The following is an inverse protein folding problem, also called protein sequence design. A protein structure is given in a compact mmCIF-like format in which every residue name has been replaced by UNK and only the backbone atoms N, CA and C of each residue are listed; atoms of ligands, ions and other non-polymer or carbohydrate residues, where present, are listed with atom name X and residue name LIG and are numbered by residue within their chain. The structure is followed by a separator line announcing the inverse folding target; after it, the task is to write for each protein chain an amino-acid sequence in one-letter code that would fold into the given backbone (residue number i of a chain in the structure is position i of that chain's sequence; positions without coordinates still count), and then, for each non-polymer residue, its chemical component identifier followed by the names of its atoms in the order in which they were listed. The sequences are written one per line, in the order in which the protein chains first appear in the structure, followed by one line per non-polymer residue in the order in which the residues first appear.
data_IF_559330465150
#
_entry.id   IF_559330465150
#
_cell.length_a   1.000
_cell.length_b   1.000
_cell.length_c   1.000
_cell.angle_alpha   90.00
_cell.angle_beta   90.00
_cell.angle_gamma   90.00
#
_symmetry.space_group_name_H-M   'P 1'
#
loop_
_entity.id
_entity.type
_entity.pdbx_description
1 polymer ?
#
# COMPACT_ATOMS: atom_id res chain seq x y z
N UNK A 1 7.17 54.08 -7.24
CA UNK A 1 9.08 53.62 -8.42
C UNK A 1 9.97 52.81 -7.37
N UNK A 2 10.14 53.77 -6.34
CA UNK A 2 10.49 52.37 -5.43
C UNK A 2 10.17 50.89 -5.34
N UNK A 3 9.15 50.61 -5.07
CA UNK A 3 8.03 49.31 -5.14
C UNK A 3 8.03 48.72 -6.07
N UNK A 4 8.54 49.39 -7.51
CA UNK A 4 8.72 48.79 -8.85
C UNK A 4 10.18 47.97 -8.58
N UNK A 5 11.34 48.54 -8.05
CA UNK A 5 12.48 48.28 -7.57
C UNK A 5 12.62 47.39 -6.94
N UNK A 6 11.84 47.27 -6.27
CA UNK A 6 11.63 46.13 -5.05
C UNK A 6 10.98 45.10 -5.72
N UNK A 7 10.40 45.00 -6.56
CA UNK A 7 9.84 43.84 -6.91
C UNK A 7 10.51 43.33 -8.09
N UNK A 8 11.17 44.06 -9.03
CA UNK A 8 12.01 43.80 -9.85
C UNK A 8 13.44 43.36 -9.13
N UNK A 9 13.87 43.19 -7.91
CA UNK A 9 14.93 43.02 -7.42
C UNK A 9 14.77 41.44 -6.53
N UNK A 10 13.23 41.54 -6.00
CA UNK A 10 12.49 40.23 -5.56
C UNK A 10 12.20 39.25 -6.63
N UNK A 11 11.26 39.95 -8.11
CA UNK A 11 11.55 38.63 -9.10
C UNK A 11 12.74 38.02 -9.42
N UNK A 12 13.91 38.52 -9.53
CA UNK A 12 14.99 37.96 -9.99
C UNK A 12 15.23 37.23 -9.06
N UNK A 13 15.09 37.55 -7.83
CA UNK A 13 15.67 36.44 -6.75
C UNK A 13 14.79 35.06 -6.85
N UNK A 14 13.26 35.56 -6.89
CA UNK A 14 12.44 34.52 -6.94
C UNK A 14 12.77 33.46 -8.30
N UNK A 15 13.34 34.00 -9.35
CA UNK A 15 13.26 33.25 -10.55
C UNK A 15 14.47 32.13 -10.36
N UNK A 16 15.28 32.67 -10.08
CA UNK A 16 16.80 31.82 -9.52
C UNK A 16 16.16 31.13 -8.20
N UNK A 17 15.24 31.09 -7.31
CA UNK A 17 15.02 30.02 -6.61
C UNK A 17 13.46 29.20 -7.34
N UNK A 18 12.74 29.64 -8.08
CA UNK A 18 11.52 28.83 -8.54
C UNK A 18 12.79 27.85 -9.77
N UNK A 19 14.42 28.25 -10.47
CA UNK A 19 14.97 27.44 -11.04
C UNK A 19 15.66 26.33 -10.47
N UNK A 20 16.01 26.53 -9.48
CA UNK A 20 16.76 25.76 -8.44
C UNK A 20 15.69 24.90 -7.77
N UNK A 21 14.41 25.14 -7.09
CA UNK A 21 13.24 24.66 -6.96
C UNK A 21 13.15 22.94 -7.98
N UNK A 22 12.89 23.46 -9.27
CA UNK A 22 12.98 22.71 -10.07
C UNK A 22 13.89 21.72 -10.36
N UNK A 23 15.55 21.65 -10.32
CA UNK A 23 16.44 21.39 -9.92
C UNK A 23 16.35 20.04 -8.70
N UNK A 24 16.55 20.81 -7.23
CA UNK A 24 15.95 19.97 -6.48
C UNK A 24 15.02 19.06 -7.11
N UNK A 25 14.23 19.59 -7.13
CA UNK A 25 12.87 18.52 -7.67
C UNK A 25 13.13 17.38 -8.82
N UNK A 26 13.88 17.16 -9.46
CA UNK A 26 14.24 16.57 -10.60
C UNK A 26 15.39 15.69 -9.68
N UNK A 27 16.63 16.42 -9.08
CA UNK A 27 17.18 15.39 -8.81
C UNK A 27 16.60 14.31 -6.74
N UNK A 28 15.95 14.87 -6.45
CA UNK A 28 14.63 14.22 -5.50
C UNK A 28 13.93 12.84 -6.43
N UNK A 29 13.70 12.87 -7.40
CA UNK A 29 12.83 12.34 -8.00
C UNK A 29 13.97 11.13 -8.45
N UNK A 30 14.82 11.35 -8.74
CA UNK A 30 16.06 10.31 -9.14
C UNK A 30 16.55 9.57 -8.28
N UNK A 31 17.14 10.14 -7.05
CA UNK A 31 17.17 9.80 -6.00
C UNK A 31 15.98 9.23 -5.01
N UNK A 32 15.12 9.09 -5.59
CA UNK A 32 14.07 7.90 -4.40
C UNK A 32 14.10 7.26 -5.49
N UNK A 33 14.37 7.10 -7.35
CA UNK A 33 14.32 6.13 -7.58
C UNK A 33 15.58 4.97 -6.85
N UNK A 34 17.04 5.73 -7.10
CA UNK A 34 18.15 5.18 -6.77
C UNK A 34 18.17 4.07 -5.15
N UNK A 35 17.45 5.16 -4.43
CA UNK A 35 17.27 4.14 -3.10
C UNK A 35 15.94 3.24 -3.14
N UNK A 36 15.08 3.35 -3.57
CA UNK A 36 14.30 2.11 -4.09
C UNK A 36 15.19 1.23 -4.79
N UNK A 37 15.93 0.99 -5.47
CA UNK A 37 16.84 0.12 -6.72
C UNK A 37 17.85 -0.34 -5.27
N UNK A 38 18.20 0.10 -4.60
CA UNK A 38 19.12 -0.06 -3.24
C UNK A 38 18.44 -0.84 -2.48
N UNK A 39 17.31 -0.43 -1.83
CA UNK A 39 16.53 -1.29 -0.94
C UNK A 39 15.71 -2.53 -1.40
N UNK A 40 15.38 -2.98 -2.88
CA UNK A 40 14.85 -3.92 -3.42
C UNK A 40 15.68 -4.45 -3.37
N UNK A 41 17.16 -4.72 -3.53
CA UNK A 41 18.38 -5.27 -4.45
C UNK A 41 18.44 -6.16 -2.46
N UNK A 42 18.80 -4.97 -1.42
CA UNK A 42 18.94 -5.18 -0.23
C UNK A 42 17.95 -6.68 0.06
N UNK A 43 16.56 -5.96 0.24
CA UNK A 43 15.11 -7.16 0.02
C UNK A 43 15.27 -8.40 -0.55
N UNK A 44 15.88 -8.56 -1.43
CA UNK A 44 16.01 -9.73 -2.53
C UNK A 44 17.68 -10.67 -1.95
N UNK A 45 18.44 -9.79 -1.84
CA UNK A 45 19.39 -10.63 -0.70
C UNK A 45 19.22 -11.14 0.62
N UNK A 46 18.39 -10.38 0.98
CA UNK A 46 18.40 -10.99 2.51
C UNK A 46 17.01 -12.10 2.52
N UNK A 47 16.24 -11.76 1.82
CA UNK A 47 14.74 -13.01 1.68
C UNK A 47 15.33 -14.30 0.99
N UNK A 48 16.20 -14.24 0.30
CA UNK A 48 17.68 -15.44 0.10
C UNK A 48 18.97 -15.41 0.48
N UNK A 49 18.76 -15.28 1.30
CA UNK A 49 20.29 -15.63 2.48
C UNK A 49 20.51 -16.57 2.29
N UNK A 50 19.95 -17.68 2.65
CA UNK A 50 20.35 -19.10 2.56
C UNK A 50 20.71 -19.76 0.93
N UNK A 51 19.87 -18.89 -0.35
CA UNK A 51 20.66 -19.01 -1.47
C UNK A 51 21.94 -18.32 -2.11
N UNK A 52 21.85 -17.51 -1.47
CA UNK A 52 23.25 -16.56 -1.41
C UNK A 52 24.33 -17.56 -0.85
N UNK A 53 24.00 -17.85 0.17
CA UNK A 53 25.17 -18.38 1.08
C UNK A 53 25.94 -20.01 0.18
N UNK A 54 24.43 -20.91 -0.12
CA UNK A 54 24.42 -22.20 -0.57
C UNK A 54 25.04 -22.01 -2.25
N UNK A 55 25.07 -20.75 -2.77
CA UNK A 55 25.77 -20.77 -3.92
C UNK A 55 27.40 -19.78 -3.74
N UNK A 56 27.94 -19.76 -2.67
CA UNK A 56 29.16 -18.93 -2.24
C UNK A 56 28.98 -17.81 -3.20
N UNK A 57 27.87 -16.46 -3.20
CA UNK A 57 27.71 -15.65 -4.18
C UNK A 57 28.16 -14.37 -3.45
N UNK A 58 28.35 -14.09 -1.83
CA UNK A 58 28.30 -13.39 -1.55
C UNK A 58 29.30 -11.85 -1.73
N UNK A 59 30.47 -12.28 -1.95
CA UNK A 59 31.34 -11.35 -2.68
C UNK A 59 30.91 -10.96 -4.11
N UNK A 60 30.00 -11.20 -4.67
CA UNK A 60 29.24 -11.22 -6.02
C UNK A 60 27.79 -9.97 -5.55
N UNK A 61 27.28 -10.13 -4.67
CA UNK A 61 25.97 -9.81 -4.32
C UNK A 61 26.50 -8.34 -3.42
N UNK A 62 27.51 -8.22 -2.62
CA UNK A 62 27.88 -7.48 -1.61
C UNK A 62 28.39 -5.85 -2.72
N UNK A 63 29.74 -6.29 -3.83
CA UNK A 63 29.86 -5.62 -4.96
C UNK A 63 29.01 -5.12 -5.59
N UNK A 64 27.72 -5.95 -5.79
CA UNK A 64 26.51 -5.48 -6.47
C UNK A 64 25.61 -4.03 -5.65
N UNK A 65 25.28 -4.66 -4.42
CA UNK A 65 24.77 -3.69 -2.99
C UNK A 65 25.71 -2.40 -3.02
N UNK A 66 26.88 -2.91 -3.00
CA UNK A 66 27.99 -1.32 -3.26
C UNK A 66 27.98 -0.59 -4.14
N UNK A 67 27.48 -1.21 -5.22
CA UNK A 67 27.44 -0.22 -6.58
C UNK A 67 25.91 0.68 -6.37
N UNK A 68 25.34 0.18 -6.26
CA UNK A 68 23.95 0.49 -5.78
C UNK A 68 23.75 1.35 -5.08
N UNK A 69 24.13 1.47 -3.82
CA UNK A 69 24.60 1.99 -2.20
C UNK A 69 25.22 3.16 -2.91
N UNK A 70 26.09 2.89 -3.27
CA UNK A 70 27.11 4.27 -4.01
C UNK A 70 26.36 5.31 -5.17
N UNK A 71 25.50 4.63 -6.12
CA UNK A 71 24.59 5.17 -7.13
C UNK A 71 23.36 6.20 -5.68
N UNK A 72 23.35 5.77 -5.21
CA UNK A 72 21.96 6.26 -3.88
C UNK A 72 22.68 7.35 -3.43
N UNK A 73 24.21 6.87 -3.25
CA UNK A 73 25.08 8.11 -2.35
C UNK A 73 25.49 9.40 -3.46
N UNK A 74 25.87 9.27 -4.32
CA UNK A 74 26.01 10.16 -5.13
C UNK A 74 24.45 11.45 -5.76
N UNK A 75 23.39 10.72 -6.17
CA UNK A 75 22.26 11.20 -6.26
C UNK A 75 21.88 12.14 -5.03
N UNK A 76 21.40 11.52 -3.78
CA UNK A 76 21.53 11.76 -2.54
C UNK A 76 22.58 12.96 -2.06
N UNK A 77 23.62 13.17 -2.78
CA UNK A 77 24.52 14.31 -2.53
C UNK A 77 24.27 15.32 -3.21
N UNK A 78 23.90 14.79 -4.39
CA UNK A 78 23.16 16.33 -5.14
C UNK A 78 22.03 16.58 -4.73
N UNK A 79 20.79 16.22 -4.35
CA UNK A 79 19.60 16.52 -3.30
C UNK A 79 20.31 17.32 -2.30
N UNK A 80 21.29 16.83 -1.53
CA UNK A 80 21.94 17.64 0.01
C UNK A 80 22.28 19.08 -0.66
N UNK A 81 23.25 19.31 -1.94
CA UNK A 81 23.75 20.06 -2.54
C UNK A 81 22.63 21.12 -2.72
N UNK A 82 21.79 21.03 -3.51
CA UNK A 82 20.88 22.07 -4.25
C UNK A 82 20.09 22.20 -2.99
N UNK A 83 19.45 21.45 -1.93
CA UNK A 83 19.00 21.71 -1.13
C UNK A 83 19.53 22.90 0.06
N UNK A 84 21.09 22.44 0.48
CA UNK A 84 21.86 23.60 1.24
C UNK A 84 21.97 25.12 0.19
N UNK A 85 22.12 25.09 -0.89
CA UNK A 85 21.84 26.33 -1.90
C UNK A 85 20.72 26.77 -1.33
N UNK A 86 19.69 26.48 -1.30
CA UNK A 86 18.59 27.07 -1.25
C UNK A 86 18.17 28.14 -0.44
N UNK A 87 18.80 27.85 0.90
CA UNK A 87 18.34 28.52 2.14
C UNK A 87 19.24 29.86 1.65
N UNK A 88 20.44 30.12 1.53
CA UNK A 88 21.70 30.34 1.38
C UNK A 88 21.18 31.47 -0.08
N UNK A 89 20.53 31.20 -1.34
CA UNK A 89 20.60 31.68 -2.37
C UNK A 89 18.87 32.48 -2.25
N UNK A 90 18.14 32.36 -1.42
CA UNK A 90 17.19 33.09 -1.20
C UNK A 90 17.42 34.55 -0.19
N UNK A 91 18.57 34.40 0.97
CA UNK A 91 18.82 34.84 1.71
C UNK A 91 19.84 36.29 1.28
N UNK A 92 20.36 35.90 0.43
CA UNK A 92 21.84 36.47 -0.23
C UNK A 92 20.62 37.25 -1.33
N UNK A 93 19.68 36.81 -2.18
CA UNK A 93 18.69 37.50 -3.30
C UNK A 93 17.73 38.93 -2.24
N UNK A 94 17.42 38.10 -1.34
CA UNK A 94 16.48 39.26 -0.48
C UNK A 94 17.76 40.11 0.29
N UNK A 95 18.83 40.02 0.67
CA UNK A 95 20.04 41.38 1.05
C UNK A 95 20.28 41.76 0.14
N UNK A 96 20.55 41.38 -1.01
CA UNK A 96 20.59 42.15 -2.34
C UNK A 96 19.70 42.96 -2.74
N UNK A 97 18.41 42.85 -2.65
CA UNK A 97 17.15 43.53 -2.79
C UNK A 97 17.17 44.55 -2.00
N UNK A 98 17.29 44.44 -0.78
CA UNK A 98 17.40 45.64 0.80
C UNK A 98 18.14 46.12 0.34
N UNK A 99 20.00 46.38 -0.06
CA UNK A 99 20.69 46.96 -0.16
C UNK A 99 20.91 47.82 -1.41
N UNK A 100 19.85 47.45 -2.70
CA UNK A 100 19.51 48.00 -4.09
C UNK A 100 18.72 49.06 -3.74
N UNK A 101 17.60 48.30 -2.87
CA UNK A 101 16.47 49.89 -2.42
C UNK A 101 17.18 50.97 -1.43
N UNK A 102 18.23 49.86 -0.83
CA UNK A 102 18.57 51.41 0.52
C UNK A 102 19.35 52.60 -0.49
N UNK A 103 20.51 51.46 -1.20
CA UNK A 103 20.86 52.63 -1.56
C UNK A 103 20.15 53.66 -3.05
N UNK A 104 19.25 52.84 -3.89
CA UNK A 104 18.84 54.08 -4.47
C UNK A 104 18.01 54.71 -4.14
N UNK A 105 17.26 53.96 -2.65
CA UNK A 105 16.43 55.04 -1.94
C UNK A 105 17.15 56.59 -1.18
N UNK A 106 17.80 56.23 -0.36
CA UNK A 106 19.03 57.31 -0.04
C UNK A 106 19.68 58.28 -0.86
N UNK A 107 19.92 57.92 -2.30
CA UNK A 107 20.41 58.76 -3.28
C UNK A 107 19.24 59.62 -3.77
N UNK A 108 18.21 59.09 -3.94
CA UNK A 108 16.90 60.12 -3.59
C UNK A 108 16.54 60.71 -2.88
N UNK A 109 16.89 60.57 -1.09
CA UNK A 109 16.26 61.69 -0.07
C UNK A 109 17.53 62.86 -0.49
N UNK A 110 18.73 62.29 -0.79
CA UNK A 110 19.86 63.10 -0.71
C UNK A 110 19.39 64.34 -2.25
N UNK A 111 18.73 63.73 -3.28
CA UNK A 111 18.65 64.67 -4.36
C UNK A 111 17.18 64.65 -3.80
N UNK A 112 16.58 65.60 -2.80
CA UNK A 112 15.62 65.70 -2.16
C UNK A 112 14.23 65.52 -2.78
N UNK A 113 14.11 64.69 -3.77
CA UNK A 113 13.23 64.10 -4.16
C UNK A 113 12.10 63.37 -3.62
N UNK A 114 11.98 63.03 -2.24
CA UNK A 114 11.62 61.70 -1.51
C UNK A 114 12.13 62.43 -0.13
N UNK A 115 10.75 62.46 0.95
CA UNK A 115 11.12 62.48 2.36
C UNK A 115 11.98 62.01 2.93
N UNK A 116 12.21 62.33 4.03
CA UNK A 116 13.34 61.04 5.22
C UNK A 116 12.38 60.60 5.68
N UNK A 117 10.97 60.73 5.84
CA UNK A 117 10.34 60.17 6.81
C UNK A 117 9.26 58.91 5.99
N UNK A 118 9.19 59.15 4.36
CA UNK A 118 8.48 58.43 3.75
C UNK A 118 9.38 57.30 3.20
N UNK A 119 10.54 57.45 3.38
CA UNK A 119 11.94 56.75 2.93
C UNK A 119 11.94 55.65 4.09
N UNK A 120 11.77 56.05 5.36
CA UNK A 120 11.51 55.40 6.88
C UNK A 120 10.33 54.49 6.76
N UNK A 121 9.02 55.01 6.67
CA UNK A 121 7.98 54.23 6.35
C UNK A 121 7.71 53.44 5.43
N UNK A 122 8.13 53.46 3.92
CA UNK A 122 8.45 52.69 2.56
C UNK A 122 9.30 51.38 3.34
N UNK A 123 10.66 51.87 3.80
CA UNK A 123 11.80 50.68 4.52
C UNK A 123 10.91 49.77 5.81
N UNK A 124 9.74 50.20 6.41
CA UNK A 124 8.91 49.35 7.49
C UNK A 124 8.85 48.55 6.49
N UNK A 125 7.44 49.04 5.65
CA UNK A 125 6.30 48.53 4.95
C UNK A 125 7.24 47.27 4.09
N UNK A 126 8.38 47.17 3.88
CA UNK A 126 9.17 46.52 2.74
C UNK A 126 9.38 44.97 3.63
N UNK A 127 9.91 45.31 4.89
CA UNK A 127 10.21 44.19 5.92
C UNK A 127 9.10 43.82 6.38
N UNK A 128 8.23 44.39 6.37
CA UNK A 128 6.86 43.39 6.34
C UNK A 128 6.21 43.23 5.64
N UNK A 129 6.39 42.93 4.53
CA UNK A 129 6.29 42.50 3.13
C UNK A 129 6.76 41.24 2.60
N UNK A 130 8.33 41.35 3.02
CA UNK A 130 9.28 40.02 2.92
C UNK A 130 8.44 39.01 3.70
N UNK A 131 8.11 38.84 4.71
CA UNK A 131 8.42 37.57 5.91
C UNK A 131 7.12 36.78 5.46
N UNK A 132 5.84 37.37 5.05
CA UNK A 132 4.80 36.57 4.81
C UNK A 132 4.90 36.32 3.27
N UNK A 133 5.64 36.79 2.43
CA UNK A 133 5.62 36.66 0.85
C UNK A 133 6.64 35.23 1.28
N UNK A 134 7.91 35.07 1.93
CA UNK A 134 8.37 34.13 1.76
C UNK A 134 7.69 32.77 2.41
N UNK A 135 6.61 33.39 3.54
CA UNK A 135 5.62 32.01 4.05
C UNK A 135 4.72 31.41 3.16
N UNK A 136 4.42 32.38 1.82
CA UNK A 136 2.99 31.88 1.05
C UNK A 136 4.19 30.79 0.32
N UNK A 137 5.31 31.28 -0.20
CA UNK A 137 5.85 30.47 -1.19
C UNK A 137 6.60 29.36 -0.91
N UNK A 138 7.09 29.23 0.48
CA UNK A 138 7.00 27.87 1.83
C UNK A 138 5.98 27.28 1.42
N UNK A 139 4.51 27.49 2.05
CA UNK A 139 3.19 27.32 1.83
C UNK A 139 2.61 26.40 0.76
N UNK A 140 3.25 27.03 -0.48
CA UNK A 140 2.87 25.89 -1.14
C UNK A 140 3.15 24.52 -2.03
N UNK A 141 4.49 24.21 -1.31
CA UNK A 141 5.13 23.18 -1.49
C UNK A 141 4.38 21.97 -0.22
N UNK A 142 4.04 22.83 0.81
CA UNK A 142 3.24 21.89 1.87
C UNK A 142 1.61 21.62 1.09
N UNK A 143 1.12 22.19 0.69
CA UNK A 143 0.03 22.40 -0.03
C UNK A 143 -0.47 21.49 -0.68
N UNK A 144 0.57 21.23 -2.09
CA UNK A 144 1.17 20.60 -3.04
C UNK A 144 0.77 18.95 -2.34
N UNK A 145 2.11 18.81 -1.19
CA UNK A 145 2.21 17.67 -0.83
C UNK A 145 1.25 16.96 -0.47
N UNK A 146 0.49 17.92 0.28
CA UNK A 146 -1.18 17.36 1.15
C UNK A 146 -2.09 16.72 0.07
N UNK A 147 -2.12 17.53 -1.04
CA UNK A 147 -2.82 17.55 -2.11
C UNK A 147 -2.78 15.53 -2.52
N UNK A 148 -1.19 15.99 -2.91
CA UNK A 148 -1.05 14.30 -3.13
C UNK A 148 -1.52 13.16 -2.53
N UNK A 149 -1.51 13.34 -1.07
CA UNK A 149 -1.57 12.35 -0.02
C UNK A 149 -2.93 12.34 -0.35
N UNK A 150 -4.17 13.48 -0.14
CA UNK A 150 -5.60 13.23 -0.19
C UNK A 150 -6.18 12.32 -1.81
N UNK A 151 -5.03 12.75 -2.65
CA UNK A 151 -5.72 11.95 -4.14
C UNK A 151 -5.49 10.96 -3.87
N UNK A 152 -4.28 10.07 -2.88
CA UNK A 152 -4.38 8.60 -3.16
C UNK A 152 -5.52 8.09 -2.20
N UNK A 153 -5.85 8.72 -0.94
CA UNK A 153 -6.88 8.77 -0.09
C UNK A 153 -8.01 8.13 -1.31
N UNK A 154 -8.33 9.58 -2.21
CA UNK A 154 -9.19 9.39 -3.39
C UNK A 154 -9.58 8.09 -4.04
N UNK A 155 -8.20 8.08 -4.43
CA UNK A 155 -7.89 6.47 -5.02
C UNK A 155 -8.25 5.54 -4.79
N UNK A 156 -7.96 5.01 -3.07
CA UNK A 156 -8.35 3.98 -2.33
C UNK A 156 -9.69 4.25 -2.29
N UNK A 157 -10.64 5.27 -2.37
CA UNK A 157 -11.82 5.18 -2.03
C UNK A 157 -12.83 4.53 -3.46
N UNK A 158 -12.09 4.57 -4.71
CA UNK A 158 -12.83 4.31 -5.49
C UNK A 158 -12.26 3.04 -6.29
N UNK A 159 -11.55 2.17 -5.13
CA UNK A 159 -11.25 0.86 -5.45
C UNK A 159 -12.34 -0.05 -5.34
N UNK A 160 -12.77 -1.30 -6.59
CA UNK A 160 -13.91 -2.14 -6.34
C UNK A 160 -13.96 -2.76 -4.64
N UNK A 161 -14.96 -3.10 -4.09
CA UNK A 161 -14.56 -3.97 -3.01
C UNK A 161 -15.25 -5.21 -3.53
N UNK A 162 -15.08 -6.45 -2.80
CA UNK A 162 -15.75 -7.46 -2.73
C UNK A 162 -17.29 -7.38 -2.74
N UNK A 163 -17.97 -7.71 -3.77
CA UNK A 163 -19.52 -7.56 -4.06
C UNK A 163 -19.79 -9.01 -2.54
N UNK A 164 -20.39 -8.39 -1.77
CA UNK A 164 -20.82 -9.49 -0.49
C UNK A 164 -22.09 -10.32 -0.85
N UNK A 165 -22.94 -9.12 -2.11
CA UNK A 165 -24.03 -9.51 -2.17
C UNK A 165 -24.35 -10.42 -3.76
N UNK A 166 -25.30 -11.31 -4.12
CA UNK A 166 -25.92 -12.02 -5.63
C UNK A 166 -25.55 -10.74 -6.59
N UNK A 167 -25.12 -11.25 -8.09
CA UNK A 167 -24.64 -10.43 -9.14
C UNK A 167 -26.44 -10.34 -9.71
N UNK A 168 -26.99 -9.22 -9.32
CA UNK A 168 -27.87 -8.80 -10.04
C UNK A 168 -29.04 -7.45 -8.66
N UNK A 169 -28.64 -7.96 -7.66
CA UNK A 169 -28.91 -7.25 -6.72
C UNK A 169 -28.34 -5.85 -6.63
N UNK A 170 -28.80 -4.62 -7.89
CA UNK A 170 -28.26 -3.59 -7.48
C UNK A 170 -29.67 -2.72 -6.42
N UNK A 171 -28.77 -2.58 -5.39
CA UNK A 171 -29.83 -1.80 -4.41
C UNK A 171 -29.27 -0.27 -4.74
N UNK A 172 -29.97 0.57 -5.29
CA UNK A 172 -29.33 2.18 -5.40
C UNK A 172 -29.39 2.90 -4.10
N UNK A 173 -28.71 2.85 -3.70
CA UNK A 173 -28.09 4.44 -2.20
C UNK A 173 -29.43 4.04 -1.03
N UNK A 174 -28.46 3.36 -0.37
CA UNK A 174 -28.39 4.34 1.23
C UNK A 174 -27.56 3.33 2.39
N UNK A 175 -26.66 4.18 2.21
CA UNK A 175 -25.65 4.03 3.61
C UNK A 175 -26.35 4.33 4.64
N UNK A 176 -26.90 3.45 5.29
CA UNK A 176 -26.78 2.80 7.01
C UNK A 176 -27.68 2.18 6.94
N UNK A 177 -27.05 1.46 8.46
CA UNK A 177 -27.23 0.10 9.05
C UNK A 177 -28.22 -1.03 8.16
N UNK A 178 -26.89 -1.66 8.11
CA UNK A 178 -27.05 -3.50 8.45
C UNK A 178 -26.31 -3.65 9.77
N UNK A 179 -27.63 -3.77 10.69
CA UNK A 179 -27.41 -4.38 12.01
C UNK A 179 -27.29 -6.12 11.58
N UNK A 180 -26.09 -6.54 12.19
CA UNK A 180 -25.75 -7.79 11.76
C UNK A 180 -27.01 -8.60 12.32
N UNK A 181 -27.97 -9.17 11.82
CA UNK A 181 -28.91 -9.71 11.68
C UNK A 181 -28.16 -10.98 12.42
N UNK A 182 -29.05 -11.34 14.08
CA UNK A 182 -28.82 -12.47 14.53
C UNK A 182 -29.14 -13.31 13.30
N UNK A 183 -28.32 -14.20 12.81
CA UNK A 183 -28.98 -15.50 12.15
C UNK A 183 -28.56 -16.52 12.54
N UNK A 184 -28.70 -16.89 13.84
CA UNK A 184 -28.82 -18.32 14.12
C UNK A 184 -29.96 -18.92 13.78
N UNK A 185 -30.37 -18.24 12.32
CA UNK A 185 -30.94 -19.34 11.57
C UNK A 185 -30.60 -20.44 10.91
N UNK A 186 -30.55 -21.63 11.51
CA UNK A 186 -30.12 -23.22 11.10
C UNK A 186 -29.88 -22.72 9.08
N UNK A 187 -28.69 -22.68 8.94
CA UNK A 187 -28.17 -22.63 7.48
C UNK A 187 -28.98 -23.77 6.81
N UNK A 188 -29.64 -23.77 6.06
CA UNK A 188 -30.57 -24.47 5.18
C UNK A 188 -29.48 -25.91 4.89
N UNK A 189 -29.72 -27.06 5.94
CA UNK A 189 -28.95 -28.00 5.24
C UNK A 189 -29.46 -28.67 3.33
N UNK A 190 -28.44 -28.75 2.66
CA UNK A 190 -28.66 -28.88 1.25
C UNK A 190 -29.98 -30.42 1.15
N UNK A 191 -31.51 -29.34 1.00
CA UNK A 191 -32.19 -30.36 0.54
C UNK A 191 -32.04 -30.92 -0.90
N UNK A 192 -31.39 -32.04 -1.26
CA UNK A 192 -31.60 -32.70 -2.32
C UNK A 192 -29.70 -33.36 -1.88
N UNK A 193 -30.10 -34.54 -3.58
CA UNK A 193 -28.96 -35.14 -4.03
C UNK A 193 -28.10 -34.65 -4.57
N UNK A 194 -27.61 -33.36 -4.16
CA UNK A 194 -26.72 -32.41 -5.46
C UNK A 194 -25.66 -32.86 -4.81
N UNK A 195 -24.15 -32.82 -6.07
CA UNK A 195 -23.00 -32.92 -5.81
C UNK A 195 -22.73 -31.58 -4.80
N UNK A 196 -21.71 -31.64 -4.20
CA UNK A 196 -20.59 -30.33 -2.80
C UNK A 196 -20.29 -29.58 -4.27
N UNK A 197 -20.10 -29.87 -4.84
CA UNK A 197 -19.14 -28.90 -6.12
C UNK A 197 -19.82 -29.58 -7.69
N UNK A 198 -19.79 -28.19 -8.36
CA UNK A 198 -20.04 -28.31 -10.11
C UNK A 198 -19.67 -27.38 -10.98
N UNK A 199 -18.96 -27.71 -11.47
CA UNK A 199 -17.83 -27.17 -12.77
C UNK A 199 -18.42 -27.25 -14.19
N UNK A 200 -19.11 -26.33 -14.71
CA UNK A 200 -19.97 -26.27 -15.93
C UNK A 200 -19.17 -25.44 -17.00
N UNK A 201 -18.54 -25.95 -18.29
CA UNK A 201 -17.87 -24.91 -18.96
C UNK A 201 -17.01 -23.83 -18.62
N UNK A 202 -16.40 -23.77 -17.49
CA UNK A 202 -15.65 -22.92 -17.03
C UNK A 202 -13.94 -22.78 -17.17
N UNK A 203 -14.15 -21.46 -17.69
CA UNK A 203 -13.01 -20.68 -18.17
C UNK A 203 -12.70 -19.74 -17.82
N UNK A 204 -11.31 -19.61 -16.92
CA UNK A 204 -10.40 -18.57 -16.69
C UNK A 204 -8.95 -18.12 -16.45
N UNK A 205 -8.76 -17.14 -16.78
CA UNK A 205 -7.55 -16.78 -16.58
C UNK A 205 -6.93 -15.83 -15.75
N UNK A 206 -5.65 -15.19 -15.50
CA UNK A 206 -4.87 -14.43 -14.98
C UNK A 206 -4.41 -13.29 -15.84
N UNK A 207 -5.61 -12.16 -15.81
CA UNK A 207 -4.98 -11.02 -17.24
C UNK A 207 -4.81 -12.07 -18.51
N UNK A 208 -4.30 -11.64 -19.31
CA UNK A 208 -4.10 -12.14 -20.48
C UNK A 208 -3.33 -13.75 -20.64
N UNK A 209 -3.24 -14.58 -19.33
CA UNK A 209 -2.48 -15.20 -19.56
C UNK A 209 -4.25 -17.21 -19.13
N UNK A 210 -4.43 -17.33 -20.15
CA UNK A 210 -5.70 -18.71 -19.67
C UNK A 210 -5.09 -19.65 -19.04
N UNK A 211 -5.45 -20.00 -17.86
CA UNK A 211 -5.52 -21.28 -16.92
C UNK A 211 -6.48 -22.01 -17.56
N UNK A 212 -7.68 -22.14 -17.18
CA UNK A 212 -8.67 -23.26 -17.35
C UNK A 212 -9.37 -22.86 -18.43
N UNK A 213 -9.35 -23.57 -19.57
CA UNK A 213 -10.32 -23.77 -20.68
C UNK A 213 -11.16 -24.65 -20.90
N UNK A 214 -12.96 -24.70 -20.61
CA UNK A 214 -14.12 -25.47 -20.78
C UNK A 214 -13.94 -26.87 -19.95
N UNK A 215 -13.47 -26.02 -18.46
CA UNK A 215 -13.55 -27.10 -17.70
C UNK A 215 -14.40 -27.63 -17.01
N UNK A 216 -15.05 -29.02 -17.03
CA UNK A 216 -16.10 -29.56 -16.26
C UNK A 216 -16.00 -30.66 -15.64
N UNK A 217 -16.47 -31.00 -14.70
CA UNK A 217 -16.28 -31.91 -13.59
C UNK A 217 -17.57 -31.68 -12.57
N UNK A 218 -17.17 -32.82 -11.80
CA UNK A 218 -18.76 -32.60 -10.46
C UNK A 218 -17.97 -33.64 -8.99
N UNK A 219 -17.80 -33.07 -8.28
CA UNK A 219 -17.12 -33.72 -6.86
C UNK A 219 -19.08 -33.86 -6.27
N UNK A 220 -19.16 -35.17 -5.62
CA UNK A 220 -20.53 -35.93 -5.13
C UNK A 220 -19.93 -35.38 -3.39
N UNK A 221 -21.75 -35.43 -2.96
CA UNK A 221 -21.57 -34.65 -1.83
C UNK A 221 -21.02 -35.18 -0.41
N UNK A 222 -20.35 -36.73 -0.98
CA UNK A 222 -19.48 -37.39 -0.15
C UNK A 222 -18.32 -38.01 -0.20
N UNK A 223 -17.71 -38.73 0.65
CA UNK A 223 -15.90 -38.75 0.15
C UNK A 223 -14.94 -37.89 -0.32
N UNK A 224 -13.74 -38.56 -0.81
CA UNK A 224 -12.69 -38.14 -1.13
C UNK A 224 -12.38 -37.74 -2.77
N UNK A 225 -12.87 -36.52 -3.15
CA UNK A 225 -12.21 -36.07 -4.91
C UNK A 225 -10.86 -35.65 -4.10
N UNK A 226 -9.58 -36.27 -5.54
CA UNK A 226 -8.77 -35.41 -5.19
C UNK A 226 -8.21 -35.19 -6.99
N UNK A 227 -7.41 -33.61 -7.00
CA UNK A 227 -7.50 -33.16 -8.42
C UNK A 227 -6.06 -33.27 -8.36
N UNK A 228 -5.51 -34.29 -9.42
CA UNK A 228 -3.98 -34.40 -9.91
C UNK A 228 -3.17 -33.90 -11.08
N UNK A 229 -2.53 -33.64 -11.65
CA UNK A 229 -2.10 -32.75 -12.01
C UNK A 229 -0.33 -32.34 -12.39
N UNK A 230 0.33 -32.00 -13.92
CA UNK A 230 1.46 -31.02 -13.47
C UNK A 230 1.65 -29.61 -13.11
N UNK A 231 2.65 -29.54 -12.58
CA UNK A 231 2.58 -28.00 -11.92
C UNK A 231 1.90 -26.90 -12.80
N UNK A 232 1.21 -26.13 -12.40
CA UNK A 232 0.66 -24.96 -13.75
C UNK A 232 -0.83 -25.56 -14.29
N UNK A 233 -0.84 -26.44 -13.92
CA UNK A 233 -2.10 -27.28 -14.71
C UNK A 233 -3.70 -26.57 -14.15
N UNK A 234 -3.34 -25.61 -13.42
CA UNK A 234 -4.76 -24.67 -12.97
C UNK A 234 -5.70 -25.68 -11.56
N UNK A 235 -5.04 -25.78 -10.81
CA UNK A 235 -5.14 -27.44 -9.68
C UNK A 235 -5.20 -25.89 -8.33
N UNK A 236 -4.54 -25.27 -8.06
CA UNK A 236 -5.07 -23.95 -7.18
C UNK A 236 -6.11 -23.13 -7.49
N UNK A 237 -5.93 -23.40 -8.90
CA UNK A 237 -7.13 -21.71 -9.64
C UNK A 237 -8.33 -22.24 -9.77
N UNK A 238 -8.94 -24.27 -9.49
CA UNK A 238 -10.02 -24.21 -8.93
C UNK A 238 -10.44 -23.87 -7.94
N UNK A 239 -9.49 -24.15 -6.98
CA UNK A 239 -10.15 -24.03 -5.14
C UNK A 239 -10.19 -22.55 -4.95
N UNK A 240 -9.39 -21.48 -5.71
CA UNK A 240 -9.48 -20.10 -5.78
C UNK A 240 -11.27 -19.83 -6.66
N UNK A 241 -11.34 -20.66 -7.13
CA UNK A 241 -12.32 -19.93 -7.58
C UNK A 241 -13.80 -20.57 -7.21
N UNK A 242 -13.35 -21.82 -6.19
CA UNK A 242 -14.80 -22.40 -5.37
C UNK A 242 -14.84 -21.21 -4.31
N UNK A 243 -13.73 -20.93 -3.84
CA UNK A 243 -13.76 -19.85 -2.73
C UNK A 243 -14.25 -17.87 -3.40
N UNK A 244 -14.54 -18.46 -4.65
CA UNK A 244 -14.82 -16.83 -5.25
C UNK A 244 -13.62 -15.42 -5.35
N UNK A 245 -12.79 -16.16 -5.27
CA UNK A 245 -11.53 -14.94 -4.94
C UNK A 245 -11.20 -14.34 -6.23
N UNK A 246 -11.82 -15.25 -7.18
CA UNK A 246 -11.71 -15.00 -9.02
C UNK A 246 -13.13 -15.50 -9.03
N UNK A 247 -13.53 -14.07 -10.35
CA UNK A 247 -14.85 -15.27 -10.77
C UNK A 247 -14.45 -15.41 -12.25
N UNK A 248 -14.89 -16.87 -12.41
CA UNK A 248 -15.03 -17.36 -13.95
C UNK A 248 -14.96 -16.73 -15.05
N UNK A 249 -13.88 -16.57 -16.52
CA UNK A 249 -14.62 -15.83 -17.04
C UNK A 249 -15.66 -16.20 -18.71
N UNK A 250 -16.18 -17.71 -18.14
CA UNK A 250 -17.25 -18.25 -18.94
C UNK A 250 -17.28 -19.53 -18.32
N UNK A 251 -18.75 -19.83 -18.49
CA UNK A 251 -19.34 -21.16 -17.29
C UNK A 251 -19.92 -20.70 -16.33
N UNK A 252 -19.99 -21.96 -15.18
CA UNK A 252 -20.78 -21.64 -14.29
C UNK A 252 -19.98 -22.91 -13.39
N UNK A 253 -19.93 -22.17 -11.88
CA UNK A 253 -19.74 -23.05 -10.78
C UNK A 253 -20.62 -23.24 -9.84
N UNK A 254 -20.85 -23.96 -9.68
CA UNK A 254 -22.38 -24.37 -8.51
C UNK A 254 -21.61 -25.18 -7.36
N UNK A 255 -22.08 -24.45 -5.99
CA UNK A 255 -21.98 -25.44 -4.70
C UNK A 255 -23.70 -25.49 -4.08
N UNK A 256 -23.33 -27.05 -4.25
CA UNK A 256 -24.19 -27.74 -3.45
C UNK A 256 -26.23 -26.95 -4.04
N UNK A 257 -25.61 -27.39 -5.37
CA UNK A 257 -26.96 -26.84 -6.78
C UNK A 257 -27.18 -25.68 -7.00
N UNK A 258 -26.37 -24.42 -6.38
CA UNK A 258 -26.34 -23.22 -6.72
C UNK A 258 -24.99 -22.64 -7.29
N UNK A 259 -26.07 -21.43 -8.18
CA UNK A 259 -24.38 -21.32 -8.83
C UNK A 259 -23.93 -20.09 -8.12
N UNK A 260 -22.43 -20.32 -7.21
CA UNK A 260 -21.79 -18.85 -6.44
C UNK A 260 -21.73 -17.73 -6.87
N UNK A 261 -22.30 -17.65 -8.63
CA UNK A 261 -22.36 -16.19 -9.00
C UNK A 261 -23.64 -15.25 -8.35
N UNK A 262 -24.45 -15.90 -7.54
CA UNK A 262 -26.07 -16.06 -7.21
C UNK A 262 -26.06 -15.99 -5.25
N UNK A 263 -24.55 -16.09 -4.84
CA UNK A 263 -24.86 -16.36 -2.97
C UNK A 263 -24.15 -15.00 -2.66
N UNK A 264 -23.91 -15.24 -1.33
CA UNK A 264 -23.34 -14.26 -0.83
C UNK A 264 -22.37 -14.67 -0.64
N UNK A 265 -20.83 -13.94 -0.53
CA UNK A 265 -19.42 -14.24 -0.14
C UNK A 265 -19.62 -14.90 1.35
N UNK A 266 -20.08 -14.78 2.00
CA UNK A 266 -19.98 -15.46 3.52
C UNK A 266 -21.07 -16.40 3.36
N UNK A 267 -22.20 -16.86 3.14
CA UNK A 267 -22.49 -18.11 2.63
C UNK A 267 -21.57 -19.12 1.90
N UNK A 268 -20.88 -18.81 0.92
CA UNK A 268 -19.97 -19.14 -0.34
C UNK A 268 -18.70 -20.27 1.46
N UNK A 269 -18.27 -18.86 1.79
CA UNK A 269 -16.82 -19.47 2.54
C UNK A 269 -17.26 -19.99 3.93
N UNK A 270 -18.57 -20.00 4.21
CA UNK A 270 -18.87 -20.32 5.92
C UNK A 270 -19.21 -21.79 5.50
N UNK A 271 -19.11 -22.41 4.10
CA UNK A 271 -19.57 -24.05 3.68
C UNK A 271 -18.52 -24.44 3.53
N UNK A 272 -17.47 -24.04 3.23
CA UNK A 272 -16.21 -24.43 2.79
C UNK A 272 -15.00 -24.36 3.32
N UNK A 273 -14.74 -25.29 3.91
CA UNK A 273 -13.32 -25.24 4.81
C UNK A 273 -11.79 -24.90 3.95
N UNK A 274 -10.81 -24.12 4.14
CA UNK A 274 -9.60 -23.56 3.35
C UNK A 274 -8.68 -23.71 4.16
N UNK A 275 -8.07 -24.71 3.38
CA UNK A 275 -6.32 -24.67 4.11
C UNK A 275 -5.45 -24.63 2.81
N UNK A 276 -4.64 -23.73 3.31
CA UNK A 276 -3.73 -22.81 2.37
C UNK A 276 -2.30 -23.43 1.96
N UNK A 277 -1.78 -23.49 0.96
CA UNK A 277 -0.43 -24.73 1.12
C UNK A 277 0.51 -23.89 1.79
N UNK A 278 0.92 -22.50 2.09
CA UNK A 278 1.74 -22.01 2.87
C UNK A 278 1.14 -21.80 4.20
N UNK A 279 1.99 -21.46 5.14
CA UNK A 279 2.07 -21.03 6.43
C UNK A 279 0.93 -19.88 6.52
N UNK A 280 -0.18 -20.42 7.01
CA UNK A 280 -1.29 -19.42 6.93
C UNK A 280 -1.57 -18.50 8.60
N UNK A 281 -0.76 -18.39 9.30
CA UNK A 281 -0.52 -18.53 10.91
C UNK A 281 0.20 -16.98 10.99
N UNK A 282 -1.56 -16.20 11.38
CA UNK A 282 -1.29 -14.91 11.61
C UNK A 282 -0.75 -14.76 12.89
N UNK A 283 0.48 -13.08 13.40
CA UNK A 283 0.72 -13.28 14.54
C UNK A 283 -0.18 -12.75 15.64
N UNK A 284 0.10 -13.39 16.77
CA UNK A 284 -0.95 -14.10 18.13
C UNK A 284 -0.89 -15.10 18.45
N UNK A 285 -1.86 -15.07 19.51
CA UNK A 285 -1.79 -16.74 20.47
C UNK A 285 -2.19 -17.95 19.34
N UNK A 286 -1.63 -18.85 19.50
CA UNK A 286 -2.52 -20.30 18.96
C UNK A 286 -3.32 -20.19 19.14
N UNK A 287 -4.29 -20.25 19.87
CA UNK A 287 -5.82 -19.79 20.47
C UNK A 287 -6.92 -19.09 19.50
N UNK A 288 -5.66 -17.85 19.34
CA UNK A 288 -6.27 -16.68 18.54
C UNK A 288 -6.57 -17.42 17.45
N UNK A 289 -5.40 -17.99 16.38
CA UNK A 289 -5.81 -18.51 15.50
C UNK A 289 -6.27 -19.85 15.11
N UNK A 290 -6.74 -20.56 16.07
CA UNK A 290 -7.71 -22.06 16.11
C UNK A 290 -8.92 -21.05 16.01
N UNK A 291 -9.39 -20.40 16.80
CA UNK A 291 -10.76 -19.64 16.72
C UNK A 291 -10.84 -18.69 15.78
N UNK A 292 -10.35 -18.68 15.04
CA UNK A 292 -10.35 -17.03 13.96
C UNK A 292 -11.54 -17.07 13.04
N UNK A 293 -12.14 -18.74 13.04
CA UNK A 293 -13.18 -18.97 11.60
C UNK A 293 -14.25 -18.77 12.86
N UNK A 294 -14.07 -19.34 13.70
CA UNK A 294 -14.79 -19.48 15.19
C UNK A 294 -14.81 -18.74 16.63
N UNK A 295 -15.01 -17.43 16.53
CA UNK A 295 -14.72 -16.70 17.90
C UNK A 295 -14.80 -17.28 19.05
N UNK A 296 -16.28 -17.60 19.35
CA UNK A 296 -17.29 -18.03 20.26
C UNK A 296 -16.99 -19.64 20.34
N UNK A 297 -16.35 -19.84 19.30
CA UNK A 297 -15.28 -21.20 19.62
C UNK A 297 -15.38 -22.01 21.14
N UNK A 298 -16.28 -22.71 21.98
CA UNK A 298 -16.20 -23.42 23.44
C UNK A 298 -14.66 -24.10 23.44
N UNK A 299 -14.17 -24.35 24.99
CA UNK A 299 -13.39 -24.81 25.19
C UNK A 299 -13.00 -26.69 24.81
N UNK A 300 -14.14 -27.31 24.71
CA UNK A 300 -14.37 -28.50 24.30
C UNK A 300 -14.17 -28.48 22.47
N UNK A 301 -14.80 -27.54 22.03
CA UNK A 301 -14.48 -27.59 20.44
C UNK A 301 -13.23 -27.03 20.11
N UNK A 302 -12.39 -26.39 20.99
CA UNK A 302 -10.87 -25.63 20.99
C UNK A 302 -10.11 -27.02 20.97
N UNK A 303 -11.13 -27.83 21.90
CA UNK A 303 -9.98 -29.51 22.31
C UNK A 303 -10.12 -30.15 21.33
N UNK A 304 -11.24 -30.66 20.39
CA UNK A 304 -11.69 -31.70 19.86
C UNK A 304 -10.98 -30.94 18.60
N UNK A 305 -11.30 -29.71 17.86
CA UNK A 305 -10.09 -29.40 17.07
C UNK A 305 -8.83 -28.96 16.83
N UNK A 306 -7.71 -29.29 18.05
CA UNK A 306 -6.61 -29.52 18.15
C UNK A 306 -6.46 -30.75 18.12
N UNK A 307 -7.56 -31.81 19.02
CA UNK A 307 -7.18 -33.38 18.67
C UNK A 307 -7.24 -33.88 17.22
N UNK A 308 -8.68 -33.21 16.30
CA UNK A 308 -8.33 -34.20 15.25
C UNK A 308 -7.26 -33.06 13.81
N UNK A 309 -6.04 -32.08 14.25
CA UNK A 309 -5.75 -31.51 13.52
C UNK A 309 -4.08 -32.15 14.01
N UNK A 310 -4.42 -33.24 15.14
CA UNK A 310 -2.97 -33.66 15.38
C UNK A 310 -2.01 -33.00 16.06
N UNK A 311 -2.51 -32.11 16.77
CA UNK A 311 -1.33 -30.76 17.54
C UNK A 311 -1.59 -31.17 18.98
N UNK A 312 -2.05 -31.83 19.35
CA UNK A 312 -1.91 -31.97 20.79
C UNK A 312 -1.03 -32.23 21.23
N UNK A 313 0.53 -33.15 20.65
CA UNK A 313 1.54 -33.23 21.63
C UNK A 313 1.99 -31.87 21.31
N UNK A 314 2.56 -31.29 19.96
CA UNK A 314 2.85 -29.92 20.09
C UNK A 314 2.10 -28.84 20.86
N UNK A 315 1.11 -28.60 21.48
CA UNK A 315 -0.03 -27.89 22.10
C UNK A 315 1.27 -27.97 23.48
N UNK A 316 0.78 -29.48 23.85
CA UNK A 316 1.71 -29.66 25.20
C UNK A 316 3.32 -29.17 25.13
N UNK A 317 4.37 -29.42 24.20
CA UNK A 317 5.56 -28.83 24.29
C UNK A 317 5.42 -27.59 24.27
N UNK A 318 4.64 -26.43 23.85
CA UNK A 318 4.68 -25.44 24.08
C UNK A 318 4.86 -24.76 25.58
N UNK A 319 6.05 -23.65 25.67
CA UNK A 319 6.10 -23.04 26.97
C UNK A 319 4.58 -22.58 27.70
N UNK A 320 3.77 -22.12 26.98
CA UNK A 320 2.24 -21.19 27.33
C UNK A 320 0.97 -22.10 26.79
N UNK A 321 1.38 -23.26 26.38
CA UNK A 321 0.45 -24.07 25.15
C UNK A 321 -0.32 -23.11 24.49
N UNK A 322 -1.63 -23.29 24.35
CA UNK A 322 -2.69 -22.52 23.65
C UNK A 322 -2.00 -21.10 23.83
N UNK A 323 -1.72 -20.34 24.44
CA UNK A 323 -1.48 -18.91 24.82
C UNK A 323 -0.10 -18.36 24.31
N UNK A 324 0.61 -19.35 23.94
CA UNK A 324 1.73 -19.38 22.81
C UNK A 324 1.74 -18.09 21.94
N UNK A 325 2.42 -17.16 22.30
CA UNK A 325 2.84 -16.39 20.73
C UNK A 325 3.36 -16.62 19.40
N UNK A 326 2.28 -16.83 18.95
CA UNK A 326 3.07 -16.85 17.73
C UNK A 326 3.63 -15.46 16.51
N UNK A 327 4.95 -15.81 16.13
CA UNK A 327 5.81 -14.87 15.45
C UNK A 327 4.83 -14.68 13.12
N UNK A 328 5.38 -13.80 12.92
CA UNK A 328 5.15 -13.75 11.59
C UNK A 328 5.17 -15.41 10.55
N UNK A 329 4.30 -15.47 10.26
CA UNK A 329 3.90 -16.45 9.07
C UNK A 329 4.24 -17.92 10.15
N UNK A 330 4.11 -17.83 11.57
CA UNK A 330 4.16 -18.92 12.42
C UNK A 330 5.67 -19.44 13.18
N UNK A 331 6.65 -18.12 12.84
CA UNK A 331 7.84 -18.22 13.46
C UNK A 331 7.83 -18.95 14.77
N UNK A 332 8.07 -20.05 15.48
CA UNK A 332 7.74 -20.09 17.05
C UNK A 332 7.53 -21.67 17.27
N UNK A 333 6.51 -22.16 16.06
CA UNK A 333 6.19 -23.34 16.24
C UNK A 333 7.34 -24.30 14.94
N UNK A 334 8.42 -25.61 15.50
CA UNK A 334 9.53 -25.51 14.80
C UNK A 334 9.67 -27.18 15.64
#
# INVERSE_FOLDING_TARGET
WLLLIAVGCLGIAGTGSVWLARALRRAALANREDIGDFGADLQRVLTALTTVKAANAEGREQRRLAESADRARVSGNRVTVLNALFTPALNVGLQASLAAVMGVGMARVVSGSISLADFSAFTMYLFYLVSPLVLVFLSIGTYLQGRAAVQRVDELDTLPQEDEHPAGTTDPADGRSGALADDSAARPAPQGDHPAVEFRDVSFGYGDRPVLEGVSFTVPAHGLTAVVGASGAGKTTVFQLIERFYRPGGGAILLAGRDIAHLPTAEIRGRVGYVQQDNAAMRGTLRENIVYAAPDATEAEIAEAVELAGLTEVVAELPDGLETLLGDQGTGLS
#
